data_IF_255335852982
#
_entry.id   IF_255335852982
#
_cell.length_a   1.000
_cell.length_b   1.000
_cell.length_c   1.000
_cell.angle_alpha   90.00
_cell.angle_beta   90.00
_cell.angle_gamma   90.00
#
_symmetry.space_group_name_H-M   'P 1'
#
loop_
_entity.id
_entity.type
_entity.pdbx_description
1 polymer ?
#
# COMPACT_ATOMS: atom_id res chain seq x y z
N UNK A 1 -8.99 -5.48 -4.51
CA UNK A 1 -8.31 -6.12 -3.44
C UNK A 1 -6.80 -7.09 -3.89
N UNK A 2 -7.45 -8.23 -4.34
CA UNK A 2 -6.76 -9.12 -5.07
C UNK A 2 -5.88 -8.86 -5.97
N UNK A 3 -6.28 -8.11 -7.05
CA UNK A 3 -5.26 -7.33 -7.82
C UNK A 3 -3.70 -6.67 -6.96
N UNK A 4 -4.08 -5.89 -6.11
CA UNK A 4 -2.71 -4.47 -4.85
C UNK A 4 -2.30 -5.59 -4.02
N UNK A 5 -2.73 -6.81 -3.42
CA UNK A 5 -2.50 -7.69 -2.52
C UNK A 5 -1.59 -9.00 -3.11
N UNK A 6 -2.01 -9.06 -4.02
CA UNK A 6 -1.52 -10.50 -5.20
C UNK A 6 -2.86 -11.46 -5.27
N UNK A 7 -2.90 -11.86 -6.63
CA UNK A 7 -3.92 -12.60 -7.49
C UNK A 7 -3.80 -14.19 -6.32
N UNK A 8 -5.01 -14.32 -6.17
CA UNK A 8 -4.73 -15.83 -5.46
C UNK A 8 -4.55 -16.26 -3.60
N UNK A 9 -3.77 -14.73 -3.19
CA UNK A 9 -2.72 -14.66 -1.85
C UNK A 9 -4.64 -14.43 -0.70
N UNK A 10 -4.87 -14.91 0.20
CA UNK A 10 -5.79 -14.72 1.46
C UNK A 10 -4.85 -13.77 2.11
N UNK A 11 -3.58 -13.99 2.02
CA UNK A 11 -2.67 -12.98 2.70
C UNK A 11 -2.31 -11.27 1.97
N UNK A 12 -2.65 -11.13 0.90
CA UNK A 12 -2.48 -10.65 -0.10
C UNK A 12 -3.86 -9.64 0.29
N UNK A 13 -4.93 -10.03 -0.10
CA UNK A 13 -6.23 -9.60 -0.09
C UNK A 13 -6.33 -8.79 1.31
N UNK A 14 -5.72 -9.27 2.60
CA UNK A 14 -5.89 -8.30 3.78
C UNK A 14 -4.84 -7.43 3.77
N UNK A 15 -3.89 -7.58 3.70
CA UNK A 15 -2.62 -6.30 3.29
C UNK A 15 -3.17 -5.36 2.39
N UNK A 16 -4.27 -5.97 1.35
CA UNK A 16 -4.43 -4.92 0.14
C UNK A 16 -5.76 -4.16 0.48
N UNK A 17 -6.80 -4.80 1.42
CA UNK A 17 -7.48 -3.98 2.04
C UNK A 17 -7.41 -3.24 2.76
N UNK A 18 -6.23 -3.73 3.93
CA UNK A 18 -5.82 -2.28 5.11
C UNK A 18 -5.35 -1.24 4.21
N UNK A 19 -4.32 -1.39 3.24
CA UNK A 19 -3.40 -0.53 2.55
C UNK A 19 -4.37 0.53 1.90
N UNK A 20 -5.59 0.14 0.85
CA UNK A 20 -6.85 1.03 0.71
C UNK A 20 -7.40 1.63 1.58
N UNK A 21 -7.67 1.15 2.44
CA UNK A 21 -8.75 1.64 3.78
C UNK A 21 -7.66 2.93 4.19
N UNK A 22 -6.70 2.47 4.89
CA UNK A 22 -5.60 3.32 5.75
C UNK A 22 -4.64 4.77 4.76
N UNK A 23 -4.63 4.22 3.72
CA UNK A 23 -4.15 4.83 2.84
C UNK A 23 -4.81 6.27 2.51
N UNK A 24 -6.07 6.52 1.94
CA UNK A 24 -6.98 7.24 2.09
C UNK A 24 -7.32 7.91 3.84
N UNK A 25 -7.75 7.20 4.78
CA UNK A 25 -7.98 7.22 5.88
C UNK A 25 -6.32 8.50 6.63
N UNK A 26 -5.42 8.11 6.02
CA UNK A 26 -4.34 8.51 6.91
C UNK A 26 -4.00 9.92 5.86
N UNK A 27 -4.31 10.25 5.08
CA UNK A 27 -4.37 11.75 4.45
C UNK A 27 -5.30 12.27 4.68
N UNK A 28 -6.42 12.00 5.22
CA UNK A 28 -7.74 12.70 5.29
C UNK A 28 -7.56 13.12 6.77
N UNK A 29 -6.81 12.63 8.19
CA UNK A 29 -6.88 12.81 9.12
C UNK A 29 -5.49 13.48 9.06
N UNK A 30 -4.16 12.86 8.00
CA UNK A 30 -2.96 13.41 8.62
C UNK A 30 -3.09 14.55 8.14
N UNK A 31 -2.98 15.00 7.16
CA UNK A 31 -3.11 16.43 5.77
C UNK A 31 -2.95 17.52 7.25
N UNK A 32 -4.82 17.72 7.89
CA UNK A 32 -5.25 18.44 8.76
C UNK A 32 -3.68 18.16 10.15
N UNK A 33 -3.20 17.62 10.43
CA UNK A 33 -2.43 17.22 11.66
C UNK A 33 -1.12 18.13 11.12
N UNK A 34 -0.82 18.03 10.02
CA UNK A 34 0.33 18.85 9.71
C UNK A 34 0.23 20.11 9.39
N UNK A 35 -1.01 21.06 9.56
CA UNK A 35 -1.26 22.17 8.98
C UNK A 35 -1.55 23.15 7.57
N UNK A 36 -1.73 21.93 6.65
CA UNK A 36 -1.54 22.45 5.71
C UNK A 36 -3.33 22.29 4.91
N UNK A 37 -4.11 23.46 5.36
CA UNK A 37 -5.68 24.01 4.84
C UNK A 37 -5.68 23.41 3.35
N UNK A 38 -6.05 22.45 3.26
CA UNK A 38 -6.17 21.78 1.53
C UNK A 38 -8.02 21.52 1.73
N UNK A 39 -8.43 22.54 0.86
CA UNK A 39 -9.78 22.43 0.89
C UNK A 39 -10.54 21.03 0.30
N UNK A 40 -11.54 20.80 0.99
CA UNK A 40 -11.91 18.83 1.43
C UNK A 40 -12.49 18.76 -0.16
N UNK A 41 -12.90 19.57 -0.89
CA UNK A 41 -12.71 18.95 -2.71
C UNK A 41 -11.04 18.55 -3.06
N UNK A 42 -10.12 19.43 -3.05
CA UNK A 42 -8.83 19.16 -3.31
C UNK A 42 -8.53 17.87 -2.54
N UNK A 43 -8.27 18.02 -1.22
CA UNK A 43 -7.64 16.69 -0.58
C UNK A 43 -8.39 15.36 -1.14
N UNK A 44 -10.04 15.08 -1.24
CA UNK A 44 -10.62 13.71 -1.89
C UNK A 44 -9.56 13.98 -3.61
N UNK A 45 -9.75 14.56 -4.61
CA UNK A 45 -8.90 14.57 -5.58
C UNK A 45 -7.76 13.92 -5.29
N UNK A 46 -6.86 14.57 -4.75
CA UNK A 46 -5.27 14.15 -4.56
C UNK A 46 -5.33 13.11 -3.75
N UNK A 47 -6.13 12.52 -2.72
CA UNK A 47 -6.21 11.54 -2.29
C UNK A 47 -7.07 10.09 -3.25
N UNK A 48 -7.39 10.59 -4.05
CA UNK A 48 -8.05 9.60 -5.42
C UNK A 48 -6.67 9.05 -6.38
N UNK A 49 -5.61 10.53 -6.75
CA UNK A 49 -4.87 10.49 -7.46
C UNK A 49 -3.63 9.22 -6.70
N UNK A 50 -3.73 9.67 -5.29
CA UNK A 50 -2.43 9.32 -4.56
C UNK A 50 -3.05 7.59 -4.97
N UNK A 51 -3.83 7.56 -4.29
CA UNK A 51 -4.25 5.79 -4.68
C UNK A 51 -3.92 5.53 -6.04
N UNK A 52 -4.54 5.95 -6.99
CA UNK A 52 -4.61 5.49 -8.51
C UNK A 52 -3.39 5.34 -8.78
N UNK A 53 -2.22 6.51 -8.62
CA UNK A 53 -0.73 6.06 -9.02
C UNK A 53 0.17 5.08 -8.02
N UNK A 54 -0.68 4.78 -6.79
CA UNK A 54 0.33 3.87 -5.69
C UNK A 54 0.08 2.17 -6.99
N UNK A 55 -1.72 2.21 -6.74
CA UNK A 55 -2.08 0.86 -7.35
C UNK A 55 -1.14 0.96 -8.80
N UNK A 56 -0.72 1.78 -9.88
CA UNK A 56 0.33 1.83 -10.91
C UNK A 56 1.55 1.37 -10.30
N UNK A 57 2.23 1.65 -9.32
CA UNK A 57 3.76 1.68 -8.95
C UNK A 57 3.39 0.20 -8.28
N UNK A 58 2.62 -0.11 -7.41
CA UNK A 58 2.25 -1.66 -7.02
C UNK A 58 2.69 -2.65 -8.31
N UNK A 59 1.38 -2.38 -9.28
CA UNK A 59 2.16 -3.06 -10.51
C UNK A 59 3.00 -3.21 -11.26
N UNK A 60 3.88 -2.14 -11.65
CA UNK A 60 5.12 -1.90 -12.07
C UNK A 60 6.51 -2.89 -11.54
N UNK A 61 6.44 -2.47 -9.85
CA UNK A 61 7.38 -2.86 -8.93
C UNK A 61 6.96 -4.49 -8.92
N UNK A 62 5.95 -4.91 -8.35
CA UNK A 62 6.03 -6.24 -8.64
C UNK A 62 4.37 -6.55 -8.56
N UNK A 63 4.13 -7.12 -10.09
CA UNK A 63 2.46 -7.22 -10.54
C UNK A 63 1.67 -8.58 -9.42
N UNK A 64 2.27 -9.40 -8.53
CA UNK A 64 2.07 -10.65 -7.45
C UNK A 64 1.98 -9.70 -6.64
N UNK A 65 1.57 -8.55 -6.08
CA UNK A 65 1.54 -7.87 -5.22
C UNK A 65 2.27 -7.85 -4.01
N UNK A 66 1.50 -7.09 -2.83
CA UNK A 66 2.42 -6.61 -1.65
C UNK A 66 2.77 -8.38 -0.74
N UNK A 67 1.72 -9.29 -1.26
CA UNK A 67 1.85 -11.00 -1.46
C UNK A 67 3.46 -11.37 -1.16
N UNK A 68 3.66 -10.91 -2.37
CA UNK A 68 5.41 -11.08 -2.84
C UNK A 68 6.39 -10.51 -2.04
N UNK A 69 6.28 -9.34 -1.57
CA UNK A 69 6.89 -8.54 -1.61
C UNK A 69 6.98 -8.73 0.11
N UNK A 70 6.13 -9.26 0.84
CA UNK A 70 5.94 -9.52 2.75
C UNK A 70 7.21 -11.05 2.14
N UNK A 71 6.19 -12.36 1.15
CA UNK A 71 7.78 -13.27 0.99
C UNK A 71 8.61 -12.91 1.44
N UNK A 72 9.40 -12.15 0.37
CA UNK A 72 10.76 -11.90 0.16
C UNK A 72 11.25 -11.26 1.62
N UNK A 73 10.53 -10.52 1.70
CA UNK A 73 11.13 -10.23 3.60
C UNK A 73 10.90 -11.05 4.28
N UNK A 74 10.48 -11.84 4.68
CA UNK A 74 10.32 -12.84 5.50
C UNK A 74 11.62 -14.43 5.13
N UNK A 75 11.58 -14.21 3.61
CA UNK A 75 12.82 -15.06 3.20
C UNK A 75 14.70 -14.44 3.71
N UNK A 76 14.18 -12.88 3.72
CA UNK A 76 15.69 -12.40 3.79
C UNK A 76 15.41 -12.32 5.31
N UNK A 77 14.47 -12.45 6.00
CA UNK A 77 14.74 -11.95 7.42
C UNK A 77 14.92 -13.80 8.46
N UNK A 78 14.69 -14.64 7.06
CA UNK A 78 15.09 -16.11 8.16
C UNK A 78 16.80 -16.95 7.66
N UNK A 79 17.36 -16.30 6.71
CA UNK A 79 18.84 -15.88 6.38
C UNK A 79 19.81 -15.39 6.85
N UNK A 80 19.05 -14.32 7.58
CA UNK A 80 20.02 -13.43 8.59
C UNK A 80 18.98 -14.34 10.29
N UNK A 81 20.87 -13.97 10.67
CA UNK A 81 22.43 -13.61 10.62
C UNK A 81 23.26 -14.64 9.15
N UNK A 82 22.95 -15.30 9.19
CA UNK A 82 23.88 -16.22 8.65
C UNK A 82 23.25 -16.76 7.08
N UNK A 83 23.73 -16.03 5.93
CA UNK A 83 23.35 -16.12 4.67
C UNK A 83 23.91 -17.63 3.69
N UNK A 84 23.76 -18.38 4.55
CA UNK A 84 23.85 -19.90 4.38
C UNK A 84 22.27 -21.07 4.06
#
# INVERSE_FOLDING_TARGET
MVIIGGLGSLIGSFFGAAFLSALPTALKFGLPALGVPIGGAAAEHVTFMLVGALIIIFLIVEPHGLARLWQIGKQKLRTWPFPY
#
